data_IF_996316043636
#
_entry.id   IF_996316043636
#
_cell.length_a   1.000
_cell.length_b   1.000
_cell.length_c   1.000
_cell.angle_alpha   90.00
_cell.angle_beta   90.00
_cell.angle_gamma   90.00
#
_symmetry.space_group_name_H-M   'P 1'
#
loop_
_entity.id
_entity.type
_entity.pdbx_description
1 polymer ?
#
# COMPACT_ATOMS: atom_id res chain seq x y z
N UNK A 1 -19.06 18.01 -25.62
CA UNK A 1 -18.55 17.10 -24.40
C UNK A 1 -17.26 16.79 -23.57
N UNK A 2 -17.80 17.57 -22.04
CA UNK A 2 -16.49 17.85 -21.79
C UNK A 2 -15.57 16.83 -21.33
N UNK A 3 -13.85 16.48 -21.93
CA UNK A 3 -13.11 15.29 -21.57
C UNK A 3 -12.90 15.42 -20.75
N UNK A 4 -13.80 14.69 -19.48
CA UNK A 4 -13.62 13.93 -18.38
C UNK A 4 -12.01 13.62 -18.34
N UNK A 5 -10.97 15.02 -17.68
CA UNK A 5 -9.75 14.76 -17.48
C UNK A 5 -9.83 13.43 -16.43
N UNK A 6 -8.94 12.49 -16.82
CA UNK A 6 -8.88 11.32 -16.61
C UNK A 6 -7.86 11.56 -14.97
N UNK A 7 -8.14 11.32 -14.10
CA UNK A 7 -7.27 11.69 -12.94
C UNK A 7 -6.04 10.80 -12.98
N UNK A 8 -5.02 10.92 -12.74
CA UNK A 8 -4.02 10.78 -12.49
C UNK A 8 -3.66 9.35 -11.85
N UNK A 9 -2.57 8.51 -12.13
CA UNK A 9 -2.00 6.87 -10.67
C UNK A 9 -0.86 7.76 -10.29
N UNK A 10 -0.57 6.91 -9.49
CA UNK A 10 0.58 6.71 -8.48
C UNK A 10 0.49 5.68 -7.99
N UNK A 11 2.26 5.17 -8.47
CA UNK A 11 2.95 4.26 -7.75
C UNK A 11 4.07 4.56 -6.75
N UNK A 12 3.87 3.75 -5.32
CA UNK A 12 4.74 4.42 -4.39
C UNK A 12 5.62 2.58 -5.20
N UNK A 13 6.90 2.87 -5.30
CA UNK A 13 7.92 1.95 -5.53
C UNK A 13 8.52 1.38 -3.76
N UNK A 14 8.80 -0.16 -4.04
CA UNK A 14 9.38 -0.31 -2.77
C UNK A 14 11.07 0.34 -2.35
N UNK A 15 11.08 0.85 -1.35
CA UNK A 15 12.03 1.66 -1.23
C UNK A 15 13.38 0.69 -0.58
N UNK A 16 14.65 1.09 -1.74
CA UNK A 16 16.25 0.17 -1.25
C UNK A 16 16.96 1.31 -0.46
N UNK A 17 17.39 0.14 0.30
CA UNK A 17 18.84 0.46 1.56
C UNK A 17 19.49 1.57 0.48
N UNK A 18 20.47 2.43 1.79
CA UNK A 18 21.19 3.25 1.07
C UNK A 18 22.82 2.67 0.96
N UNK A 19 22.95 1.61 1.71
CA UNK A 19 24.49 0.86 1.82
C UNK A 19 24.30 -0.17 1.87
N UNK A 20 25.16 -1.08 1.28
CA UNK A 20 25.40 -2.94 1.48
C UNK A 20 25.23 -3.37 2.62
N UNK A 21 23.58 -3.19 2.96
CA UNK A 21 23.00 -4.18 4.24
C UNK A 21 22.55 -5.28 3.96
N UNK A 22 22.24 -6.02 4.45
CA UNK A 22 21.70 -7.09 4.17
C UNK A 22 20.10 -7.04 4.43
N UNK A 23 19.63 -7.41 3.13
CA UNK A 23 18.30 -7.44 3.21
C UNK A 23 17.68 -7.54 4.53
N UNK A 24 16.83 -6.25 4.99
CA UNK A 24 15.90 -6.52 6.02
C UNK A 24 13.90 -6.21 4.95
N UNK A 25 12.97 -6.04 6.15
CA UNK A 25 11.86 -5.43 5.02
C UNK A 25 11.10 -4.37 5.62
N UNK A 26 12.64 -3.65 6.28
CA UNK A 26 11.57 -2.14 6.66
C UNK A 26 11.38 -1.12 5.33
N UNK A 27 12.53 -1.35 3.93
CA UNK A 27 11.62 -0.83 2.65
C UNK A 27 10.79 -1.15 2.11
N UNK A 28 10.20 -2.35 2.09
CA UNK A 28 9.24 -3.13 1.77
C UNK A 28 7.91 -2.00 2.89
N UNK A 29 8.28 -2.14 4.17
CA UNK A 29 7.36 -1.35 5.10
C UNK A 29 6.67 0.23 5.04
N UNK A 30 8.24 0.27 4.80
CA UNK A 30 7.59 1.76 4.47
C UNK A 30 7.03 2.20 3.42
N UNK A 31 7.38 1.32 2.54
CA UNK A 31 6.64 1.40 0.71
C UNK A 31 5.05 1.03 1.27
N UNK A 32 4.94 0.13 1.78
CA UNK A 32 3.69 -0.23 2.15
C UNK A 32 2.49 0.86 3.38
N UNK A 33 3.22 1.76 4.04
CA UNK A 33 2.81 2.56 4.64
C UNK A 33 2.65 3.71 3.82
N UNK A 34 3.28 3.76 2.97
CA UNK A 34 3.23 4.98 1.73
C UNK A 34 2.04 4.88 0.62
N UNK A 35 2.28 3.36 0.50
CA UNK A 35 0.73 2.96 -0.45
C UNK A 35 -0.30 3.58 -0.14
N UNK A 36 -0.56 2.58 1.27
CA UNK A 36 -1.80 2.73 2.10
C UNK A 36 -2.20 4.14 2.73
N UNK A 37 -1.58 5.68 2.71
CA UNK A 37 -1.79 6.76 2.75
C UNK A 37 -2.61 7.26 1.27
N UNK A 38 -1.67 6.90 0.54
CA UNK A 38 -2.26 7.09 -1.20
C UNK A 38 -3.39 6.60 -1.36
N UNK A 39 -4.44 5.46 -0.96
CA UNK A 39 -5.28 4.82 -1.22
C UNK A 39 -6.37 5.96 -0.81
N UNK A 40 -6.35 7.28 0.61
CA UNK A 40 -7.14 7.61 0.86
C UNK A 40 -7.50 8.99 -0.30
N UNK A 41 -6.87 9.26 -1.47
CA UNK A 41 -6.22 10.24 -2.23
C UNK A 41 -7.65 10.68 -3.45
N UNK A 42 -8.12 11.72 -3.42
CA UNK A 42 -9.20 11.47 -4.42
C UNK A 42 -8.83 11.33 -5.53
N UNK A 43 -7.78 12.38 -6.34
CA UNK A 43 -7.97 12.85 -7.34
C UNK A 43 -6.49 11.39 -7.68
N UNK A 44 -6.30 10.55 -7.29
CA UNK A 44 -5.67 9.39 -7.80
C UNK A 44 -6.63 8.29 -8.22
N UNK A 45 -6.62 7.49 -9.18
CA UNK A 45 -7.37 6.52 -9.76
C UNK A 45 -6.90 5.03 -9.45
N UNK A 46 -5.92 4.92 -9.00
CA UNK A 46 -4.75 3.70 -8.51
C UNK A 46 -3.49 3.96 -7.98
N UNK A 47 -3.28 2.96 -6.64
CA UNK A 47 -1.70 3.47 -5.84
C UNK A 47 -1.61 2.06 -5.63
N UNK A 48 -2.31 0.94 -5.81
CA UNK A 48 -1.70 -0.47 -5.18
C UNK A 48 -0.43 -1.51 -6.34
N UNK A 49 0.49 -0.77 -5.64
CA UNK A 49 1.75 -1.55 -6.25
C UNK A 49 1.47 -2.87 -6.24
N UNK A 50 0.66 -3.61 -5.80
CA UNK A 50 0.29 -5.17 -5.50
C UNK A 50 -0.45 -6.09 -7.27
N UNK A 51 -0.97 -4.47 -7.74
CA UNK A 51 -1.53 -5.39 -9.31
C UNK A 51 -0.70 -5.08 -10.38
N UNK A 52 0.84 -4.25 -10.28
CA UNK A 52 1.51 -4.18 -11.15
C UNK A 52 2.83 -4.77 -11.13
N UNK A 53 2.72 -5.51 -10.03
CA UNK A 53 4.07 -6.53 -9.36
C UNK A 53 4.90 -7.05 -11.05
N UNK A 54 3.99 -7.78 -11.68
CA UNK A 54 3.90 -8.73 -12.95
C UNK A 54 4.15 -7.80 -13.69
N UNK A 55 4.08 -6.18 -14.25
CA UNK A 55 4.04 -5.33 -14.70
C UNK A 55 5.74 -4.67 -14.91
N UNK A 56 5.90 -4.54 -13.85
CA UNK A 56 7.35 -3.73 -13.69
C UNK A 56 8.48 -4.70 -13.39
N UNK A 57 7.71 -5.81 -12.86
CA UNK A 57 9.03 -6.88 -12.59
C UNK A 57 8.79 -7.70 -13.45
N UNK A 58 10.18 -8.45 -14.16
CA UNK A 58 9.81 -9.77 -15.05
C UNK A 58 9.84 -11.24 -14.38
N UNK A 59 10.52 -10.86 -13.17
CA UNK A 59 10.75 -12.19 -12.53
C UNK A 59 11.10 -11.85 -10.97
N UNK A 60 10.85 -12.98 -9.91
CA UNK A 60 11.11 -12.88 -8.74
C UNK A 60 12.68 -12.14 -8.31
N UNK A 61 13.60 -12.30 -9.20
CA UNK A 61 15.27 -12.49 -9.19
C UNK A 61 15.42 -10.56 -9.38
N UNK A 62 14.37 -10.22 -10.39
CA UNK A 62 14.45 -8.90 -10.68
C UNK A 62 13.63 -8.07 -9.55
N UNK A 63 13.22 -8.51 -8.99
CA UNK A 63 11.92 -7.66 -7.71
C UNK A 63 13.23 -7.96 -6.47
N UNK A 64 13.26 -8.57 -6.21
CA UNK A 64 15.00 -9.01 -5.01
C UNK A 64 15.88 -8.49 -5.46
N UNK A 65 16.44 -8.34 -6.73
CA UNK A 65 17.67 -7.28 -6.69
C UNK A 65 17.06 -6.34 -6.59
N UNK A 66 16.15 -5.43 -7.15
CA UNK A 66 15.42 -4.04 -6.60
C UNK A 66 15.45 -3.83 -5.51
N UNK A 67 14.65 -5.40 -4.37
CA UNK A 67 14.96 -4.62 -2.94
C UNK A 67 16.08 -4.38 -2.27
N UNK A 68 16.86 -4.77 -2.53
CA UNK A 68 18.39 -4.61 -2.23
C UNK A 68 19.28 -3.56 -3.54
N UNK A 69 18.95 -2.65 -3.96
CA UNK A 69 19.33 -1.59 -4.52
C UNK A 69 20.15 -2.42 -5.81
N UNK A 70 20.03 -3.22 -6.03
CA UNK A 70 20.69 -3.93 -7.34
C UNK A 70 20.56 -3.62 -8.27
N UNK A 71 21.26 -2.95 -9.49
CA UNK A 71 21.28 -2.53 -10.59
C UNK A 71 20.91 -3.84 -11.70
N UNK A 72 19.94 -3.46 -12.93
CA UNK A 72 19.60 -2.14 -12.95
C UNK A 72 17.85 -1.86 -12.33
N UNK A 73 17.98 -0.80 -11.95
CA UNK A 73 17.18 0.13 -11.71
C UNK A 73 16.17 0.53 -12.62
N UNK A 74 14.92 0.06 -12.62
CA UNK A 74 14.11 0.54 -12.91
C UNK A 74 14.15 2.06 -14.31
N UNK A 75 14.00 2.29 -15.22
CA UNK A 75 13.14 3.66 -15.74
C UNK A 75 12.11 3.98 -15.62
N UNK A 76 12.19 4.92 -14.79
CA UNK A 76 10.77 5.12 -14.09
C UNK A 76 10.15 5.86 -15.38
N UNK A 77 10.61 6.79 -15.78
CA UNK A 77 10.04 7.76 -17.42
C UNK A 77 9.53 6.57 -18.30
N UNK A 78 10.19 5.38 -18.54
CA UNK A 78 9.64 4.32 -19.83
C UNK A 78 8.90 3.63 -19.19
N UNK A 79 8.60 3.50 -17.44
CA UNK A 79 7.65 2.30 -16.86
C UNK A 79 6.37 3.22 -17.09
N UNK A 80 6.55 4.74 -16.62
CA UNK A 80 5.11 5.51 -16.39
C UNK A 80 4.52 5.93 -17.73
N UNK A 81 5.23 5.97 -18.97
CA UNK A 81 4.32 6.31 -20.37
C UNK A 81 4.23 4.61 -20.48
N UNK A 82 4.78 3.42 -20.52
CA UNK A 82 4.04 2.41 -20.66
C UNK A 82 2.84 1.83 -20.08
N UNK A 83 2.87 1.89 -18.65
CA UNK A 83 2.15 1.52 -17.13
C UNK A 83 0.53 2.90 -17.38
N UNK A 84 0.91 4.10 -17.98
CA UNK A 84 0.18 4.81 -18.38
C UNK A 84 -0.17 5.39 -16.75
N UNK A 85 0.91 5.63 -16.27
CA UNK A 85 1.23 6.01 -14.60
C UNK A 85 2.03 7.06 -14.19
N UNK A 86 1.45 8.24 -14.30
CA UNK A 86 1.99 9.79 -14.22
C UNK A 86 3.34 9.94 -13.00
N UNK A 87 2.38 9.54 -11.64
CA UNK A 87 3.61 9.94 -10.61
C UNK A 87 4.26 8.05 -10.22
N UNK A 88 5.38 8.51 -10.06
CA UNK A 88 6.06 7.53 -9.00
C UNK A 88 6.75 8.13 -7.79
N UNK A 89 6.91 7.35 -6.42
CA UNK A 89 7.32 7.53 -5.43
C UNK A 89 8.02 6.26 -5.21
N UNK A 90 9.72 6.99 -6.00
CA UNK A 90 11.05 6.08 -5.50
C UNK A 90 11.47 6.96 -3.97
N UNK A 91 12.29 5.95 -3.58
CA UNK A 91 13.04 6.43 -2.60
C UNK A 91 14.05 5.21 -1.58
N UNK A 92 14.99 5.78 -0.67
CA UNK A 92 16.01 4.89 -0.39
C UNK A 92 15.85 5.21 0.89
N UNK A 93 16.21 4.05 2.01
CA UNK A 93 16.18 4.64 3.99
C UNK A 93 17.79 4.13 4.09
N UNK A 94 17.77 5.36 4.87
CA UNK A 94 19.38 4.77 5.64
C UNK A 94 18.68 5.03 6.92
N UNK A 95 19.75 4.27 7.88
CA UNK A 95 19.50 4.40 9.62
C UNK A 95 20.79 4.97 10.69
N UNK A 96 20.00 6.12 10.86
CA UNK A 96 20.97 6.67 12.17
C UNK A 96 20.32 7.04 13.46
N UNK A 97 21.43 6.22 14.15
CA UNK A 97 20.72 5.82 15.31
C UNK A 97 19.46 4.80 15.52
N UNK A 98 18.29 5.26 16.21
CA UNK A 98 16.98 4.57 16.26
C UNK A 98 16.15 5.36 15.32
N UNK A 99 16.71 6.35 14.36
CA UNK A 99 15.91 7.04 13.26
C UNK A 99 15.85 6.78 11.89
N UNK A 100 15.03 6.12 11.14
CA UNK A 100 15.12 6.29 9.88
C UNK A 100 15.24 7.60 9.05
N UNK A 101 16.28 7.09 8.08
CA UNK A 101 16.06 8.60 7.10
C UNK A 101 15.81 8.39 5.51
N UNK A 102 14.77 9.07 5.56
CA UNK A 102 13.82 8.22 4.22
C UNK A 102 13.83 9.60 3.10
N UNK A 103 14.62 8.99 2.05
CA UNK A 103 15.22 9.96 1.38
C UNK A 103 14.12 9.66 -0.19
N UNK A 104 13.25 10.22 -0.61
CA UNK A 104 12.49 10.12 -1.43
C UNK A 104 12.15 11.00 -2.83
N UNK A 105 12.06 10.46 -4.04
CA UNK A 105 11.86 11.62 -5.51
C UNK A 105 10.31 11.20 -5.55
N UNK A 106 9.70 12.09 -5.82
CA UNK A 106 8.13 12.21 -6.85
C UNK A 106 8.35 12.47 -7.93
N UNK A 107 8.80 11.62 -8.80
CA UNK A 107 8.72 11.75 -9.85
C UNK A 107 7.25 12.08 -10.83
N UNK A 108 7.37 13.35 -11.48
CA UNK A 108 5.90 13.30 -12.26
C UNK A 108 6.82 13.00 -14.01
N UNK A 109 5.82 12.22 -15.00
CA UNK A 109 6.55 12.05 -16.29
C UNK A 109 5.86 13.04 -17.05
N UNK A 110 5.03 14.44 -16.54
CA UNK A 110 4.92 15.30 -17.20
C UNK A 110 5.31 16.80 -16.50
N UNK A 111 6.11 16.70 -15.47
CA UNK A 111 6.70 17.35 -14.97
C UNK A 111 8.41 17.87 -14.51
N UNK A 112 8.09 18.61 -13.51
CA UNK A 112 9.70 18.41 -12.80
C UNK A 112 9.96 17.23 -11.87
N UNK A 113 10.69 16.37 -11.28
CA UNK A 113 10.87 15.51 -10.44
C UNK A 113 10.98 16.71 -9.16
N UNK A 114 10.60 16.10 -8.06
CA UNK A 114 10.72 16.42 -6.39
C UNK A 114 11.04 15.84 -5.69
N UNK A 115 11.98 16.52 -4.25
CA UNK A 115 12.58 15.21 -3.61
C UNK A 115 12.80 16.13 -2.34
N UNK A 116 12.88 14.77 -0.95
CA UNK A 116 13.23 15.75 0.40
C UNK A 116 13.55 14.21 0.94
N UNK A 117 13.92 14.49 2.08
CA UNK A 117 14.65 13.51 3.36
C UNK A 117 14.16 14.16 4.24
N UNK A 118 13.52 12.99 4.89
CA UNK A 118 12.39 12.96 6.21
C UNK A 118 13.14 11.62 7.40
N UNK A 119 13.26 12.54 8.45
CA UNK A 119 13.21 11.32 9.54
C UNK A 119 12.32 10.86 10.03
N UNK A 120 11.82 9.64 9.95
CA UNK A 120 10.71 8.42 10.33
C UNK A 120 11.20 8.10 12.11
N UNK A 121 10.46 8.54 13.10
CA UNK A 121 10.38 7.48 14.32
C UNK A 121 8.97 7.06 14.11
N UNK A 122 9.30 6.07 14.95
CA UNK A 122 8.15 4.53 15.06
C UNK A 122 7.56 5.13 16.49
N UNK A 123 8.27 5.91 17.32
CA UNK A 123 8.07 6.59 18.92
C UNK A 123 6.50 7.30 18.98
N UNK A 124 6.36 8.34 17.75
CA UNK A 124 5.56 9.06 18.03
C UNK A 124 4.44 8.60 16.82
N UNK A 125 4.03 7.00 16.64
CA UNK A 125 2.98 6.80 16.08
C UNK A 125 3.33 7.18 14.29
N UNK A 126 3.86 7.51 14.19
CA UNK A 126 4.59 8.06 12.65
C UNK A 126 3.63 9.28 12.32
N UNK A 127 3.40 9.99 13.32
CA UNK A 127 2.53 10.89 12.94
C UNK A 127 3.38 12.10 12.70
N UNK A 128 4.58 12.51 12.85
CA UNK A 128 5.46 13.89 12.49
C UNK A 128 5.93 13.90 10.96
N UNK A 129 5.98 12.42 10.75
CA UNK A 129 6.60 12.23 9.49
C UNK A 129 5.80 12.35 8.08
N UNK A 130 4.30 11.87 8.70
CA UNK A 130 3.22 12.16 7.79
C UNK A 130 2.23 13.45 7.55
N UNK A 131 3.26 14.28 8.85
CA UNK A 131 2.63 16.10 8.32
C UNK A 131 3.53 16.75 7.49
N UNK A 132 5.00 16.18 8.30
CA UNK A 132 6.18 16.62 7.06
C UNK A 132 6.06 16.48 5.39
N UNK A 133 5.60 14.89 5.22
CA UNK A 133 4.98 14.09 4.04
C UNK A 133 4.40 14.45 3.68
N UNK A 134 3.24 15.29 4.01
CA UNK A 134 1.69 15.84 3.79
C UNK A 134 1.86 17.43 3.02
N UNK A 135 2.82 17.67 4.14
CA UNK A 135 3.47 19.34 3.30
C UNK A 135 4.55 19.14 2.33
N UNK A 136 5.15 18.29 2.24
CA UNK A 136 6.14 18.33 0.88
C UNK A 136 5.40 18.07 -0.20
N UNK A 137 4.28 17.06 -0.49
CA UNK A 137 3.73 16.47 -1.28
C UNK A 137 2.43 17.86 -1.99
N UNK A 138 2.32 18.80 -1.16
CA UNK A 138 1.48 19.95 -1.19
C UNK A 138 2.27 21.16 -1.95
N UNK A 139 3.87 20.81 -1.85
CA UNK A 139 4.62 21.76 -2.38
C UNK A 139 4.93 21.11 -3.75
N UNK A 140 4.82 19.96 -4.06
CA UNK A 140 4.90 19.28 -5.13
C UNK A 140 3.57 19.29 -6.30
N UNK A 141 2.61 19.82 -5.81
CA UNK A 141 1.54 19.64 -6.26
C UNK A 141 0.34 18.77 -6.30
N UNK A 142 0.41 17.91 -5.13
CA UNK A 142 -0.16 16.46 -5.05
C UNK A 142 -0.69 16.81 -3.59
N UNK A 143 -1.16 18.00 -3.31
CA UNK A 143 -1.97 17.97 -1.56
C UNK A 143 -3.01 17.02 -1.72
N UNK A 144 -3.22 16.34 -0.63
CA UNK A 144 -4.07 15.85 0.27
C UNK A 144 -5.62 16.93 0.31
N UNK A 145 -6.72 16.25 -0.23
CA UNK A 145 -7.68 17.76 -0.35
C UNK A 145 -8.26 17.62 1.57
N UNK A 146 -8.00 16.71 2.10
CA UNK A 146 -8.90 16.12 3.61
C UNK A 146 -7.83 15.74 3.96
N UNK A 147 -7.21 16.19 5.15
CA UNK A 147 -6.06 15.79 6.26
C UNK A 147 -6.60 15.08 7.27
N UNK A 148 -8.36 14.80 7.68
CA UNK A 148 -8.50 14.04 8.53
C UNK A 148 -8.41 12.67 8.28
N UNK A 149 -8.19 11.73 7.26
CA UNK A 149 -8.17 10.95 6.42
C UNK A 149 -6.71 10.02 6.57
N UNK A 150 -5.77 10.90 6.96
CA UNK A 150 -4.10 10.59 6.36
C UNK A 150 -3.65 10.64 7.99
N UNK A 151 -3.92 11.14 9.29
CA UNK A 151 -2.95 11.27 10.41
C UNK A 151 -3.54 9.91 11.33
N UNK A 152 -3.89 8.63 10.90
CA UNK A 152 -3.84 7.51 11.52
C UNK A 152 -2.66 7.40 12.69
N UNK A 153 -2.71 7.35 14.09
CA UNK A 153 -1.08 6.40 14.42
C UNK A 153 -1.07 5.27 14.00
N UNK A 154 0.20 4.73 13.98
CA UNK A 154 0.73 3.75 13.66
C UNK A 154 1.47 2.93 14.37
N UNK A 155 1.22 2.31 15.40
CA UNK A 155 2.12 1.17 16.74
C UNK A 155 2.88 0.47 15.83
N UNK A 156 3.83 0.39 15.31
CA UNK A 156 4.29 -0.58 14.20
C UNK A 156 5.79 -0.33 15.25
N UNK A 157 6.09 -1.76 15.40
CA UNK A 157 7.64 -1.71 16.55
C UNK A 157 9.03 -2.33 15.56
N UNK A 158 9.89 -1.90 15.40
CA UNK A 158 11.51 -2.01 14.01
C UNK A 158 11.22 -3.47 13.85
N UNK A 159 10.79 -4.12 15.26
CA UNK A 159 11.10 -5.96 14.34
C UNK A 159 9.43 -6.19 13.35
N UNK A 160 8.10 -5.60 14.21
CA UNK A 160 6.66 -5.65 13.33
C UNK A 160 7.51 -5.01 11.74
N UNK A 161 8.04 -3.71 11.61
CA UNK A 161 8.29 -3.01 10.44
C UNK A 161 9.58 -4.54 9.58
N UNK A 162 10.31 -4.56 9.88
CA UNK A 162 10.50 -6.12 9.10
C UNK A 162 9.89 -6.92 9.16
N UNK A 163 9.48 -7.80 9.41
CA UNK A 163 8.37 -8.62 9.48
C UNK A 163 7.14 -8.40 8.80
N UNK A 164 6.72 -7.16 8.84
CA UNK A 164 5.80 -6.66 7.76
C UNK A 164 6.70 -6.88 5.94
N UNK A 165 7.75 -6.45 6.49
CA UNK A 165 8.21 -5.98 5.03
C UNK A 165 8.51 -7.04 4.38
N UNK A 166 8.73 -8.28 4.95
CA UNK A 166 8.88 -10.30 4.83
C UNK A 166 7.84 -10.89 4.15
N UNK A 167 6.55 -10.25 4.72
CA UNK A 167 5.26 -10.66 4.60
C UNK A 167 5.08 -9.77 2.93
N UNK A 168 5.20 -8.78 2.97
CA UNK A 168 4.92 -8.45 1.87
C UNK A 168 5.84 -8.55 1.02
N UNK A 169 7.00 -9.48 0.74
CA UNK A 169 7.87 -9.58 -0.72
C UNK A 169 7.12 -11.52 -0.71
N UNK A 170 6.76 -12.12 0.43
CA UNK A 170 5.96 -13.54 0.09
C UNK A 170 5.20 -12.66 -0.52
N UNK A 171 4.01 -11.95 -0.35
CA UNK A 171 3.17 -11.85 -0.97
C UNK A 171 3.44 -11.52 -2.56
N UNK A 172 4.47 -10.56 -3.17
CA UNK A 172 4.58 -9.84 -4.11
C UNK A 172 5.37 -11.08 -4.85
N UNK A 173 6.16 -12.21 -4.07
CA UNK A 173 6.68 -13.13 -5.07
C UNK A 173 5.60 -14.03 -5.14
N UNK A 174 4.79 -14.33 -4.12
CA UNK A 174 3.47 -15.72 -4.75
C UNK A 174 2.98 -14.83 -5.97
N UNK A 175 2.68 -13.60 -6.18
CA UNK A 175 2.26 -12.81 -7.41
C UNK A 175 3.01 -13.26 -8.95
N UNK A 176 4.25 -12.60 -8.18
CA UNK A 176 5.22 -12.97 -9.57
C UNK A 176 5.86 -14.61 -10.42
N UNK A 177 5.51 -15.37 -9.28
CA UNK A 177 5.82 -16.84 -9.49
C UNK A 177 4.54 -17.31 -10.63
N UNK A 178 5.52 -18.07 -11.73
CA UNK A 178 4.65 -18.52 -12.88
C UNK A 178 3.25 -19.52 -13.01
N UNK A 179 3.39 -20.44 -11.52
CA UNK A 179 2.51 -21.04 -10.80
C UNK A 179 1.18 -20.22 -11.19
N UNK A 180 0.10 -19.99 -12.20
CA UNK A 180 -1.46 -19.83 -12.10
C UNK A 180 -1.61 -19.40 -11.00
N UNK A 181 -2.08 -18.16 -10.69
CA UNK A 181 -2.62 -17.73 -9.37
C UNK A 181 -3.53 -18.89 -8.47
N UNK A 182 -3.28 -20.21 -8.72
CA UNK A 182 -4.45 -21.16 -8.12
C UNK A 182 -3.05 -22.14 -7.99
N UNK A 183 -2.40 -22.07 -6.83
CA UNK A 183 -1.23 -23.28 -6.46
C UNK A 183 -0.62 -23.08 -5.54
N UNK A 184 -0.38 -22.00 -4.90
CA UNK A 184 0.76 -22.02 -3.50
C UNK A 184 0.16 -20.98 -2.28
N UNK A 185 -0.63 -21.68 -1.26
CA UNK A 185 -1.00 -20.81 -0.34
C UNK A 185 0.42 -20.29 -0.19
N UNK A 186 -0.01 -19.04 0.80
CA UNK A 186 1.03 -17.54 1.33
C UNK A 186 1.37 -18.49 2.72
N UNK A 187 2.77 -18.39 2.61
CA UNK A 187 3.45 -18.97 4.11
C UNK A 187 3.02 -17.66 5.05
N UNK A 188 2.58 -17.95 5.91
CA UNK A 188 2.06 -16.71 6.89
C UNK A 188 2.84 -16.52 8.11
N UNK A 189 4.09 -17.35 8.26
CA UNK A 189 5.13 -17.29 8.90
C UNK A 189 5.58 -15.25 9.56
N UNK A 190 6.10 -14.33 8.36
CA UNK A 190 5.91 -13.27 8.47
C UNK A 190 4.68 -12.41 8.94
N UNK A 191 3.66 -12.62 8.20
CA UNK A 191 2.43 -12.00 8.57
C UNK A 191 1.83 -12.27 10.26
N UNK A 192 1.88 -13.22 10.87
CA UNK A 192 1.54 -13.50 11.70
C UNK A 192 2.31 -13.00 12.71
N UNK A 193 4.30 -12.91 12.11
CA UNK A 193 5.10 -12.42 13.38
C UNK A 193 5.11 -10.95 13.35
N UNK A 194 4.55 -10.70 12.53
CA UNK A 194 3.99 -8.85 12.60
C UNK A 194 2.75 -8.54 13.44
N UNK A 195 2.02 -9.37 13.10
CA UNK A 195 1.07 -8.99 14.10
C UNK A 195 1.61 -9.38 15.38
N UNK A 196 1.77 -10.29 15.91
CA UNK A 196 2.08 -10.56 17.43
C UNK A 196 3.30 -9.94 18.24
N UNK A 197 4.13 -9.04 17.34
CA UNK A 197 5.28 -8.23 18.37
C UNK A 197 4.95 -6.54 17.57
N UNK A 198 3.49 -6.79 16.75
CA UNK A 198 2.70 -5.11 16.71
C UNK A 198 1.15 -5.10 16.34
N UNK A 199 0.78 -5.58 17.87
CA UNK A 199 -0.77 -6.15 17.87
C UNK A 199 -1.58 -4.97 17.62
N UNK A 200 -0.86 -3.59 17.84
CA UNK A 200 -1.43 -2.16 17.61
C UNK A 200 -1.36 -1.38 15.98
N UNK A 201 -0.75 -1.98 15.30
CA UNK A 201 -0.67 -2.21 13.66
C UNK A 201 -1.49 -2.49 13.23
N UNK A 202 -2.05 -0.98 12.45
CA UNK A 202 -3.37 -1.46 11.20
C UNK A 202 -2.30 -1.68 9.87
N UNK A 203 -1.51 -1.38 9.73
CA UNK A 203 -0.53 -2.21 8.24
C UNK A 203 0.07 -3.82 8.69
N UNK A 204 -0.06 -4.06 9.74
CA UNK A 204 0.48 -6.13 10.26
C UNK A 204 -0.96 -6.29 10.15
N UNK A 205 -2.13 -6.18 10.42
CA UNK A 205 -3.40 -6.60 10.46
C UNK A 205 -3.93 -6.64 9.10
N UNK A 206 -3.75 -5.30 8.47
CA UNK A 206 -4.36 -5.20 7.02
C UNK A 206 -3.87 -6.49 5.99
N UNK A 207 -2.16 -6.30 6.10
CA UNK A 207 -1.42 -7.48 5.60
C UNK A 207 -2.14 -8.32 5.92
N UNK A 208 -1.90 -9.27 6.56
CA UNK A 208 -2.28 -10.61 7.12
C UNK A 208 -3.61 -10.68 6.89
N UNK A 209 -4.64 -10.00 6.54
CA UNK A 209 -6.06 -10.38 6.33
C UNK A 209 -6.19 -10.52 4.81
N UNK A 210 -5.01 -9.50 4.10
CA UNK A 210 -4.63 -10.24 2.42
C UNK A 210 -4.10 -11.05 2.26
N UNK A 211 -3.37 -11.61 3.12
CA UNK A 211 -2.70 -13.14 3.12
C UNK A 211 -3.99 -14.37 3.04
N UNK A 212 -4.42 -14.09 4.72
CA UNK A 212 -5.60 -14.77 4.38
C UNK A 212 -6.65 -14.76 3.33
N UNK A 213 -7.24 -13.84 3.10
CA UNK A 213 -8.44 -13.50 1.97
C UNK A 213 -7.60 -14.77 0.76
N UNK A 214 -6.21 -14.38 0.21
CA UNK A 214 -5.66 -15.13 -0.82
C UNK A 214 -5.83 -16.69 -0.57
N UNK A 215 -4.75 -17.55 0.97
CA UNK A 215 -5.43 -18.47 1.53
C UNK A 215 -7.00 -18.90 1.20
N UNK A 216 -8.06 -18.00 1.15
CA UNK A 216 -9.30 -18.53 1.28
C UNK A 216 -9.72 -18.63 2.08
N UNK A 217 -8.80 -18.11 3.53
CA UNK A 217 -9.45 -18.51 5.05
C UNK A 217 -10.56 -16.75 5.40
N UNK A 218 -11.33 -17.04 4.24
CA UNK A 218 -12.37 -15.65 4.41
C UNK A 218 -12.65 -15.26 6.25
N UNK A 219 -13.09 -16.09 6.89
CA UNK A 219 -13.25 -15.51 8.24
C UNK A 219 -12.51 -15.04 8.70
N UNK A 220 -11.42 -15.15 8.73
CA UNK A 220 -9.69 -15.35 9.48
C UNK A 220 -9.75 -13.30 8.87
N UNK A 221 -9.46 -13.69 7.74
CA UNK A 221 -9.53 -12.46 6.91
C UNK A 221 -10.12 -11.41 7.12
N UNK A 222 -11.87 -11.41 7.50
CA UNK A 222 -12.32 -10.91 8.24
C UNK A 222 -12.08 -9.72 9.34
N UNK A 223 -11.69 -10.57 9.96
CA UNK A 223 -11.38 -10.57 11.76
C UNK A 223 -10.28 -9.79 11.82
N UNK A 224 -9.09 -10.28 10.79
CA UNK A 224 -7.95 -9.47 10.68
C UNK A 224 -8.25 -7.74 10.00
N UNK A 225 -9.16 -7.69 8.91
CA UNK A 225 -9.35 -6.60 8.94
C UNK A 225 -10.50 -5.68 9.39
N UNK A 226 -11.27 -5.87 10.15
CA UNK A 226 -11.63 -5.78 11.82
C UNK A 226 -11.17 -5.11 12.48
N UNK A 227 -10.56 -5.84 13.06
CA UNK A 227 -9.06 -5.50 13.62
C UNK A 227 -8.21 -3.93 12.79
N UNK A 228 -7.68 -4.23 11.85
CA UNK A 228 -7.18 -3.12 11.33
C UNK A 228 -8.00 -1.43 11.71
N UNK A 229 -9.37 -1.78 11.30
CA UNK A 229 -10.11 -1.03 11.08
C UNK A 229 -10.70 0.18 12.67
N UNK A 230 -10.21 -0.82 13.60
CA UNK A 230 -10.24 -0.30 15.31
C UNK A 230 -8.94 0.55 15.10
N UNK A 231 -7.73 0.32 14.76
CA UNK A 231 -6.65 1.61 14.74
C UNK A 231 -6.78 2.33 13.66
N UNK A 232 -7.72 2.24 12.32
CA UNK A 232 -7.46 2.84 11.32
C UNK A 232 -9.12 3.01 10.83
N UNK A 233 -9.85 3.66 11.01
CA UNK A 233 -11.24 3.26 10.66
C UNK A 233 -11.19 4.13 9.33
N UNK A 234 -10.34 4.87 8.81
CA UNK A 234 -10.52 5.14 7.13
C UNK A 234 -9.52 4.35 6.62
N UNK A 235 -8.89 2.86 6.80
CA UNK A 235 -8.13 2.46 6.03
C UNK A 235 -8.87 1.99 4.78
N UNK A 236 -8.66 2.06 3.83
CA UNK A 236 -9.20 2.08 2.35
C UNK A 236 -8.34 0.08 1.98
N UNK A 237 -7.56 -0.06 2.35
CA UNK A 237 -7.00 -1.32 2.04
C UNK A 237 -8.10 -2.52 2.73
N UNK A 238 -8.13 -2.36 4.32
CA UNK A 238 -9.15 -3.16 4.88
C UNK A 238 -10.16 -2.83 4.66
N UNK A 239 -10.98 -1.98 4.20
CA UNK A 239 -12.01 -1.04 3.35
C UNK A 239 -12.67 -2.21 2.82
N UNK A 240 -11.78 -2.23 1.66
CA UNK A 240 -11.47 -3.07 0.56
C UNK A 240 -12.10 -4.33 0.79
N UNK A 241 -10.71 -4.93 1.63
CA UNK A 241 -10.33 -6.54 1.95
C UNK A 241 -11.97 -6.77 2.81
N UNK A 242 -12.43 -6.09 3.63
CA UNK A 242 -13.62 -6.41 3.83
C UNK A 242 -14.97 -6.53 3.04
N UNK A 243 -15.01 -5.90 2.30
CA UNK A 243 -15.82 -5.99 0.97
C UNK A 243 -15.61 -7.00 0.52
N UNK A 244 -14.44 -7.71 -0.07
CA UNK A 244 -14.23 -8.58 -1.12
C UNK A 244 -14.66 -9.84 -0.26
N UNK A 245 -14.54 -9.67 1.54
CA UNK A 245 -14.47 -10.78 1.98
C UNK A 245 -16.49 -11.10 1.87
N UNK A 246 -17.18 -9.79 2.14
CA UNK A 246 -18.54 -9.84 1.90
C UNK A 246 -19.00 -10.79 0.32
N UNK A 247 -18.42 -10.37 -0.43
CA UNK A 247 -18.45 -10.62 -2.00
C UNK A 247 -18.31 -12.13 -1.98
N UNK A 248 -16.88 -12.63 -1.58
CA UNK A 248 -16.74 -13.99 -1.51
C UNK A 248 -18.15 -14.96 -0.98
N UNK A 249 -18.60 -14.31 0.16
CA UNK A 249 -20.24 -14.57 1.27
C UNK A 249 -21.01 -14.35 0.43
N UNK A 250 -20.92 -13.57 -0.75
CA UNK A 250 -22.52 -12.94 -1.49
C UNK A 250 -22.96 -12.63 -0.12
N UNK A 251 -22.52 -11.66 0.68
CA UNK A 251 -23.43 -11.15 1.42
C UNK A 251 -23.39 -9.56 0.81
N UNK A 252 -24.71 -9.57 0.31
CA UNK A 252 -25.05 -8.11 -0.63
C UNK A 252 -24.77 -6.67 0.48
N UNK A 253 -25.56 -6.94 1.65
CA UNK A 253 -25.59 -5.96 2.20
C UNK A 253 -24.69 -5.54 3.37
N UNK A 254 -23.76 -6.27 3.54
CA UNK A 254 -21.86 -6.07 3.94
C UNK A 254 -21.59 -5.60 2.94
N UNK A 255 -21.49 -6.31 2.10
CA UNK A 255 -20.70 -5.55 0.59
C UNK A 255 -21.08 -4.10 0.48
N UNK A 256 -22.18 -3.90 0.40
CA UNK A 256 -22.79 -2.39 0.25
C UNK A 256 -22.31 -1.63 1.64
N UNK A 257 -22.25 -1.87 2.88
CA UNK A 257 -22.04 -1.05 3.99
C UNK A 257 -20.52 -1.08 3.51
N UNK A 258 -19.30 -1.55 3.27
CA UNK A 258 -18.16 -1.47 3.23
C UNK A 258 -17.58 -0.88 2.19
N UNK A 259 -18.54 -1.22 0.98
CA UNK A 259 -18.71 -0.15 -0.25
C UNK A 259 -18.71 1.39 -0.37
N UNK A 260 -19.85 1.61 0.72
CA UNK A 260 -20.56 3.31 0.87
C UNK A 260 -19.87 3.78 2.38
N UNK A 261 -18.63 2.90 3.06
CA UNK A 261 -17.60 3.63 3.78
C UNK A 261 -16.68 4.06 2.86
N UNK A 262 -16.09 2.35 2.42
CA UNK A 262 -14.53 2.94 1.12
C UNK A 262 -15.02 4.49 0.62
N UNK A 263 -16.60 4.51 0.02
CA UNK A 263 -16.58 5.51 -1.30
C UNK A 263 -16.30 7.10 -0.39
N UNK A 264 -17.46 7.19 1.22
CA UNK A 264 -16.86 8.29 2.19
C UNK A 264 -15.23 8.69 2.32
N UNK A 265 -14.56 7.63 2.64
CA UNK A 265 -13.33 7.94 2.91
C UNK A 265 -12.55 8.61 1.81
N UNK A 266 -12.59 7.86 0.50
CA UNK A 266 -12.48 8.13 -0.80
C UNK A 266 -12.59 9.46 -1.46
N UNK A 267 -14.27 10.20 -0.60
CA UNK A 267 -14.89 11.29 -1.97
C UNK A 267 -15.75 10.65 -3.22
N UNK A 268 -15.51 9.00 -3.34
CA UNK A 268 -16.15 8.32 -4.22
C UNK A 268 -17.54 8.79 -4.45
N UNK A 269 -18.66 8.95 -5.69
CA UNK A 269 -19.42 8.95 -5.70
C UNK A 269 -20.48 7.53 -5.04
N UNK A 270 -21.07 7.88 -4.12
CA UNK A 270 -21.59 6.44 -3.32
C UNK A 270 -22.61 5.93 -4.63
N UNK A 271 -23.49 6.51 -5.50
CA UNK A 271 -24.10 5.36 -6.55
C UNK A 271 -23.08 4.99 -7.02
N UNK A 272 -21.79 5.34 -7.84
CA UNK A 272 -21.39 4.43 -7.97
C UNK A 272 -20.57 3.17 -7.29
N UNK A 273 -20.75 3.26 -5.97
CA UNK A 273 -20.55 2.38 -5.12
C UNK A 273 -21.13 1.23 -5.06
N UNK A 274 -22.92 1.52 -5.05
CA UNK A 274 -23.88 0.79 -5.41
C UNK A 274 -24.10 -0.07 -6.45
N UNK A 275 -23.59 0.99 -7.69
CA UNK A 275 -23.56 0.47 -8.52
C UNK A 275 -22.79 -0.75 -8.90
N UNK A 276 -21.43 -0.78 -8.37
CA UNK A 276 -20.40 -1.77 -8.24
C UNK A 276 -20.90 -2.87 -7.63
N UNK A 277 -21.81 -2.71 -6.32
CA UNK A 277 -22.24 -3.92 -5.62
C UNK A 277 -23.10 -4.61 -6.18
N UNK A 278 -24.20 -4.09 -6.86
CA UNK A 278 -25.35 -4.73 -7.53
C UNK A 278 -24.52 -5.71 -8.96
N UNK A 279 -23.72 -5.17 -9.19
CA UNK A 279 -23.12 -5.88 -10.76
C UNK A 279 -22.36 -7.07 -9.99
N UNK A 280 -21.46 -7.10 -9.00
CA UNK A 280 -20.73 -7.78 -8.08
C UNK A 280 -21.31 -9.20 -7.76
N UNK A 281 -22.78 -8.98 -7.21
CA UNK A 281 -23.91 -9.70 -6.44
C UNK A 281 -25.37 -9.45 -6.69
N UNK A 282 -25.89 -9.27 -8.10
CA UNK A 282 -27.28 -9.28 -7.92
C UNK A 282 -28.21 -9.76 -7.53
N UNK A 283 -29.68 -9.07 -7.46
CA UNK A 283 -30.67 -9.60 -6.86
C UNK A 283 -31.02 -11.16 -7.31
#
# INVERSE_FOLDING_TARGET
MMNKVQKPRLIVMPLVPDTSRSFDGAGLGIHFLLGNLFGVHPELTECWFGWRVKKIFQDETAFTAYCRGIPPLPDIQALGKQENVRYWLTGRYSQEDEILQISMVLHDIQGPDDNITLPLSLDDGITDFRYRFQQWLGKAGLAFPRTDTVFWPEWITPEGLDCLGRGLKTLYLNYLSQTGSAGNMIDLTWFDRAVDVSPRSYLAHDLLGWALYKNQEIVRAESCFETALTFNDKGVGALSGLLWCAVAQKDRDRALVYSLAKARVTDADPKAARAWVSKKIPD
#
